data_IF_826665887809
#
_entry.id   IF_826665887809
#
_cell.length_a   1.000
_cell.length_b   1.000
_cell.length_c   1.000
_cell.angle_alpha   90.00
_cell.angle_beta   90.00
_cell.angle_gamma   90.00
#
_symmetry.space_group_name_H-M   'P 1'
#
loop_
_entity.id
_entity.type
_entity.pdbx_description
1 polymer ?
#
# COMPACT_ATOMS: atom_id res chain seq x y z
N UNK A 1 -33.59 -17.22 38.75
CA UNK A 1 -32.56 -16.50 38.18
C UNK A 1 -31.34 -16.99 39.66
N UNK A 2 -30.48 -17.49 38.68
CA UNK A 2 -29.03 -18.24 39.35
C UNK A 2 -27.98 -17.21 39.27
N UNK A 3 -27.08 -17.33 39.95
CA UNK A 3 -26.42 -16.26 40.26
C UNK A 3 -24.80 -16.39 39.39
N UNK A 4 -24.32 -14.81 39.01
CA UNK A 4 -22.92 -14.45 38.46
C UNK A 4 -22.04 -15.23 38.62
N UNK A 5 -21.21 -16.05 37.97
CA UNK A 5 -20.01 -16.60 38.23
C UNK A 5 -18.87 -15.40 38.43
N UNK A 6 -18.42 -15.11 39.62
CA UNK A 6 -16.85 -14.29 39.76
C UNK A 6 -16.01 -14.99 38.99
N UNK A 7 -14.96 -14.66 38.31
CA UNK A 7 -13.44 -15.29 37.68
C UNK A 7 -12.82 -14.51 36.83
N UNK A 8 -12.50 -13.71 36.65
CA UNK A 8 -11.55 -13.14 35.99
C UNK A 8 -10.58 -14.70 35.87
N UNK A 9 -10.65 -15.15 34.76
CA UNK A 9 -9.48 -16.22 34.37
C UNK A 9 -8.29 -16.53 35.01
N UNK A 10 -7.44 -17.20 35.46
CA UNK A 10 -6.01 -17.13 36.02
C UNK A 10 -5.41 -16.57 34.85
N UNK A 11 -4.52 -15.11 34.98
CA UNK A 11 -3.32 -14.65 34.38
C UNK A 11 -2.33 -15.85 33.81
N UNK A 12 -1.90 -15.84 32.62
CA UNK A 12 -1.18 -16.88 32.06
C UNK A 12 0.28 -17.02 33.00
N UNK A 13 0.69 -17.68 33.40
CA UNK A 13 1.96 -18.28 33.99
C UNK A 13 3.20 -17.78 33.41
N UNK A 14 3.90 -17.05 34.15
CA UNK A 14 5.56 -17.02 33.51
C UNK A 14 6.11 -18.29 33.11
N UNK A 15 6.33 -18.39 31.91
CA UNK A 15 7.18 -19.46 31.53
C UNK A 15 6.90 -19.63 29.68
N UNK A 16 7.49 -18.50 29.07
CA UNK A 16 7.43 -19.17 27.80
C UNK A 16 9.47 -17.76 27.48
N UNK A 17 10.20 -18.76 26.83
CA UNK A 17 11.21 -18.06 26.30
C UNK A 17 11.17 -16.38 26.12
N UNK A 18 11.78 -15.77 26.44
CA UNK A 18 11.67 -14.01 25.56
C UNK A 18 12.04 -13.61 24.50
N UNK A 19 11.53 -14.92 23.32
CA UNK A 19 11.60 -14.96 22.17
C UNK A 19 10.32 -14.29 21.19
N UNK A 20 9.36 -14.15 22.02
CA UNK A 20 7.87 -14.48 21.24
C UNK A 20 7.45 -12.73 21.20
N UNK A 21 7.03 -12.45 19.83
CA UNK A 21 6.50 -10.88 20.17
C UNK A 21 4.94 -11.17 20.44
N UNK A 22 5.13 -10.23 21.82
CA UNK A 22 4.27 -10.36 22.81
C UNK A 22 3.08 -9.29 22.37
N UNK A 23 1.92 -9.89 21.88
CA UNK A 23 0.55 -9.23 21.26
C UNK A 23 0.06 -8.53 22.50
N UNK A 24 -0.11 -7.11 22.39
CA UNK A 24 -1.21 -6.29 23.04
C UNK A 24 -2.48 -6.61 22.55
N UNK A 25 -3.52 -6.93 23.38
CA UNK A 25 -5.29 -7.11 23.55
C UNK A 25 -5.85 -6.14 23.19
N UNK A 26 -7.21 -5.66 22.63
CA UNK A 26 -8.21 -4.82 23.17
C UNK A 26 -7.29 -3.43 23.53
N UNK A 27 -8.48 -2.73 24.44
CA UNK A 27 -8.12 -1.99 24.91
C UNK A 27 -8.04 -0.22 23.73
N UNK A 28 -7.91 0.56 24.33
CA UNK A 28 -7.28 2.04 23.51
C UNK A 28 -5.79 2.56 24.41
N UNK A 29 -5.52 2.68 23.22
CA UNK A 29 -3.95 3.77 23.31
C UNK A 29 -3.39 4.52 22.56
N UNK A 30 -2.83 5.71 22.93
CA UNK A 30 -2.77 6.99 22.32
C UNK A 30 -1.25 6.82 21.74
N UNK A 31 -0.48 6.02 21.81
CA UNK A 31 1.09 6.17 21.70
C UNK A 31 1.35 4.34 21.63
N UNK A 32 2.50 4.49 21.02
CA UNK A 32 3.33 3.00 21.58
C UNK A 32 4.14 3.33 21.93
N UNK A 33 5.43 2.96 23.14
CA UNK A 33 6.32 3.62 23.84
C UNK A 33 7.56 2.62 22.67
N UNK A 34 8.50 3.10 23.18
CA UNK A 34 9.85 2.89 21.98
C UNK A 34 10.18 1.19 22.71
N UNK A 35 10.13 0.16 21.83
CA UNK A 35 10.23 -1.34 22.76
C UNK A 35 11.51 -1.66 23.13
N UNK A 36 11.95 -2.37 24.27
CA UNK A 36 12.93 -2.55 24.77
C UNK A 36 14.16 -3.42 24.23
N UNK A 37 15.56 -3.26 24.22
CA UNK A 37 16.30 -3.65 23.76
C UNK A 37 16.26 -4.82 23.40
N UNK A 38 16.18 -5.81 22.37
CA UNK A 38 15.85 -7.13 21.83
C UNK A 38 14.88 -7.60 21.72
N UNK A 39 13.53 -6.58 21.49
CA UNK A 39 11.80 -7.21 21.03
C UNK A 39 12.43 -7.04 19.80
N UNK A 40 11.79 -8.35 19.08
CA UNK A 40 11.99 -8.74 17.87
C UNK A 40 10.27 -8.40 16.98
N UNK A 41 9.79 -7.48 17.55
CA UNK A 41 8.80 -7.16 16.47
C UNK A 41 7.70 -6.25 17.84
N UNK A 42 6.51 -6.03 17.16
CA UNK A 42 5.23 -5.39 17.60
C UNK A 42 4.13 -6.19 17.29
N UNK A 43 3.09 -6.50 17.99
CA UNK A 43 2.04 -7.04 17.76
C UNK A 43 0.51 -6.80 18.35
N UNK A 44 -0.82 -5.89 17.34
CA UNK A 44 -1.34 -5.19 18.20
C UNK A 44 -2.77 -5.90 17.67
N UNK A 45 -3.96 -6.78 18.52
CA UNK A 45 -4.81 -7.24 18.02
C UNK A 45 -5.90 -6.75 18.96
N UNK A 46 -6.88 -6.16 17.90
CA UNK A 46 -8.16 -6.07 18.53
C UNK A 46 -8.29 -4.50 19.79
N UNK A 47 -7.11 -3.54 19.00
CA UNK A 47 -6.32 -2.84 19.89
C UNK A 47 -6.99 -0.94 19.10
N UNK A 48 -7.93 -0.20 19.77
CA UNK A 48 -8.30 1.40 19.16
C UNK A 48 -7.39 2.21 19.49
N UNK A 49 -6.42 2.63 18.54
CA UNK A 49 -5.56 3.74 18.08
C UNK A 49 -6.59 4.64 18.52
N UNK A 50 -6.33 6.20 20.08
CA UNK A 50 -6.72 7.22 19.78
C UNK A 50 -6.40 8.14 19.37
N UNK A 51 -4.73 8.35 18.67
CA UNK A 51 -4.40 9.47 18.06
C UNK A 51 -3.51 8.47 16.92
N UNK A 52 -2.76 9.34 15.84
CA UNK A 52 -1.90 8.90 15.02
C UNK A 52 -0.72 8.24 15.67
N UNK A 53 -0.06 7.17 14.87
CA UNK A 53 1.13 6.11 15.21
C UNK A 53 2.26 6.64 14.49
N UNK A 54 3.35 6.71 14.55
CA UNK A 54 4.61 6.69 13.45
C UNK A 54 5.48 5.83 14.40
N UNK A 55 5.54 4.55 13.54
CA UNK A 55 6.78 3.53 13.78
C UNK A 55 8.03 3.82 12.87
N UNK A 56 8.81 4.13 13.96
CA UNK A 56 10.22 4.62 13.59
C UNK A 56 10.89 3.63 13.50
N UNK A 57 11.15 2.60 12.54
CA UNK A 57 12.41 1.42 12.48
C UNK A 57 13.55 1.98 12.45
N UNK A 58 13.94 2.93 12.29
CA UNK A 58 15.20 3.36 12.83
C UNK A 58 15.67 3.33 14.90
N UNK A 59 14.78 3.57 15.38
CA UNK A 59 14.79 3.23 16.49
C UNK A 59 14.73 1.73 17.01
N UNK A 60 14.37 0.67 16.67
CA UNK A 60 14.21 -0.81 16.59
C UNK A 60 15.45 -1.51 16.43
N UNK A 61 16.25 -1.45 17.76
CA UNK A 61 17.49 -2.18 17.69
C UNK A 61 17.31 -3.57 17.23
N UNK A 62 17.59 -3.73 15.94
CA UNK A 62 17.61 -5.26 15.78
C UNK A 62 18.64 -5.53 14.59
N UNK A 63 19.74 -5.39 14.66
CA UNK A 63 21.02 -5.20 13.87
C UNK A 63 20.64 -6.89 13.61
N UNK A 64 20.71 -7.51 12.29
CA UNK A 64 20.81 -8.63 12.00
C UNK A 64 18.84 -9.76 11.84
N UNK A 65 18.46 -8.65 12.37
CA UNK A 65 17.58 -9.53 12.37
C UNK A 65 15.67 -8.82 11.89
N UNK A 66 15.04 -9.99 11.33
CA UNK A 66 13.65 -9.20 10.99
C UNK A 66 12.88 -8.96 11.71
N UNK A 67 12.36 -7.50 11.71
CA UNK A 67 11.48 -6.90 12.31
C UNK A 67 10.11 -7.22 12.22
N UNK A 68 8.94 -8.01 12.96
CA UNK A 68 7.65 -8.36 12.62
C UNK A 68 6.60 -7.53 13.52
N UNK A 69 6.15 -6.49 12.77
CA UNK A 69 4.94 -5.57 13.02
C UNK A 69 3.40 -6.26 12.55
N UNK A 70 2.87 -6.41 13.81
CA UNK A 70 1.10 -7.35 13.26
C UNK A 70 0.25 -6.12 13.60
N UNK A 71 -0.55 -5.42 12.81
CA UNK A 71 -1.50 -5.07 13.55
C UNK A 71 -3.02 -5.60 13.18
N UNK A 72 -4.12 -6.06 13.78
CA UNK A 72 -5.01 -7.50 13.70
C UNK A 72 -6.21 -6.86 14.16
N UNK A 73 -7.04 -6.47 13.02
CA UNK A 73 -8.43 -5.88 13.55
C UNK A 73 -8.38 -4.48 14.91
N UNK A 74 -7.54 -3.83 14.25
CA UNK A 74 -7.36 -2.55 15.02
C UNK A 74 -8.10 -1.20 13.87
N UNK A 75 -8.21 -0.29 15.16
CA UNK A 75 -8.92 0.81 14.28
C UNK A 75 -7.76 1.98 14.70
N UNK A 76 -7.44 2.67 13.80
CA UNK A 76 -6.64 3.67 13.84
C UNK A 76 -7.04 5.03 13.29
N UNK A 77 -6.28 5.75 14.19
CA UNK A 77 -6.42 7.12 13.66
C UNK A 77 -5.70 7.83 12.65
N UNK A 78 -4.09 6.87 12.46
CA UNK A 78 -3.54 7.21 11.61
C UNK A 78 -1.84 6.13 12.09
N UNK A 79 -1.43 6.06 10.50
CA UNK A 79 -0.35 5.14 10.89
C UNK A 79 0.94 5.55 10.18
N UNK A 80 1.72 6.18 10.42
CA UNK A 80 3.15 5.86 9.20
C UNK A 80 4.29 4.80 10.03
N UNK A 81 4.65 4.38 8.74
CA UNK A 81 5.69 3.41 8.75
C UNK A 81 7.13 3.75 8.42
N UNK A 82 8.22 4.04 9.03
CA UNK A 82 9.26 4.64 8.82
C UNK A 82 10.71 4.00 8.52
N UNK A 83 10.73 2.99 7.07
CA UNK A 83 11.70 2.54 6.75
C UNK A 83 13.38 2.81 7.37
N UNK A 84 14.15 1.99 7.65
CA UNK A 84 15.26 2.07 8.00
C UNK A 84 16.40 1.27 7.06
N UNK A 85 16.17 0.78 6.57
CA UNK A 85 16.78 -0.14 5.11
C UNK A 85 16.62 -1.46 5.82
N UNK A 86 16.42 -1.54 7.76
CA UNK A 86 16.63 -2.84 7.67
C UNK A 86 15.45 -3.49 7.17
N UNK A 87 15.44 -5.37 7.54
CA UNK A 87 14.72 -6.08 6.55
C UNK A 87 13.33 -6.15 7.92
N UNK A 88 11.94 -5.84 7.39
CA UNK A 88 10.67 -6.09 7.90
C UNK A 88 9.53 -6.98 7.48
N UNK A 89 8.79 -7.43 8.42
CA UNK A 89 7.66 -7.67 8.16
C UNK A 89 6.73 -7.21 8.78
N UNK A 90 5.77 -6.83 7.69
CA UNK A 90 4.18 -5.45 8.46
C UNK A 90 3.25 -6.37 8.06
N UNK A 91 2.54 -6.60 8.90
CA UNK A 91 1.19 -7.04 8.85
C UNK A 91 -0.12 -6.40 9.16
N UNK A 92 -1.30 -5.50 8.28
CA UNK A 92 -1.97 -4.82 8.81
C UNK A 92 -3.41 -5.60 8.23
N UNK A 93 -4.44 -6.08 8.81
CA UNK A 93 -5.32 -6.70 8.38
C UNK A 93 -6.25 -6.69 9.40
N UNK A 94 -7.76 -6.98 8.60
CA UNK A 94 -8.98 -6.48 9.13
C UNK A 94 -9.04 -5.38 9.92
N UNK A 95 -8.14 -4.44 9.67
CA UNK A 95 -8.09 -2.93 10.65
C UNK A 95 -8.71 -1.94 9.55
N UNK A 96 -9.10 -0.52 10.25
CA UNK A 96 -9.75 0.19 9.85
C UNK A 96 -9.42 1.73 10.37
N UNK A 97 -9.31 2.46 9.59
CA UNK A 97 -8.87 3.57 9.57
C UNK A 97 -10.11 4.76 9.83
N UNK A 98 -9.53 5.38 10.80
CA UNK A 98 -11.75 6.46 11.19
C UNK A 98 -11.11 7.66 10.46
N UNK A 99 -9.70 8.25 10.55
CA UNK A 99 -9.57 9.63 10.36
C UNK A 99 -8.32 10.22 9.50
N UNK A 100 -7.05 9.63 9.51
CA UNK A 100 -6.00 9.97 8.87
C UNK A 100 -5.64 8.98 7.56
N UNK A 101 -4.38 9.00 7.77
CA UNK A 101 -3.86 8.04 6.29
C UNK A 101 -2.92 6.99 7.45
N UNK A 102 -3.02 5.88 5.36
CA UNK A 102 -1.65 5.00 5.92
C UNK A 102 -0.22 5.54 5.14
N UNK A 103 0.92 5.50 5.62
CA UNK A 103 1.72 5.93 5.33
C UNK A 103 2.93 4.92 5.51
N UNK A 104 3.69 5.01 4.06
CA UNK A 104 5.32 4.57 4.15
C UNK A 104 6.01 4.83 3.51
N UNK A 105 7.62 5.07 4.73
CA UNK A 105 8.27 6.09 4.03
C UNK A 105 9.68 5.37 4.57
N UNK A 106 10.02 5.87 3.38
CA UNK A 106 12.03 5.71 3.53
C UNK A 106 12.28 4.22 2.90
N UNK A 107 12.97 3.77 3.44
CA UNK A 107 14.07 2.24 3.14
C UNK A 107 13.44 0.96 3.61
N UNK A 108 13.31 0.39 2.76
CA UNK A 108 12.88 -1.35 3.05
C UNK A 108 13.84 -2.38 2.84
N UNK A 109 14.63 -2.90 3.38
CA UNK A 109 15.58 -3.56 3.11
C UNK A 109 15.38 -5.02 2.51
N UNK A 110 16.46 -5.45 2.34
CA UNK A 110 16.12 -7.07 1.34
C UNK A 110 15.56 -7.80 2.19
N UNK A 111 14.26 -8.69 1.45
CA UNK A 111 13.58 -9.47 1.64
C UNK A 111 12.55 -8.83 3.04
N UNK A 112 12.01 -7.30 2.31
CA UNK A 112 10.83 -7.05 3.36
C UNK A 112 9.71 -7.37 3.27
N UNK A 113 8.28 -7.72 3.70
CA UNK A 113 7.32 -7.83 3.55
C UNK A 113 6.44 -6.82 3.94
N UNK A 114 5.55 -6.30 3.32
CA UNK A 114 4.99 -5.36 3.70
C UNK A 114 2.99 -5.77 3.21
N UNK A 115 2.17 -6.08 4.05
CA UNK A 115 1.35 -6.35 3.64
C UNK A 115 0.13 -5.71 4.36
N UNK A 116 -0.99 -4.77 3.72
CA UNK A 116 -1.88 -4.63 3.85
C UNK A 116 -3.77 -5.57 3.29
N UNK A 117 -4.28 -5.69 4.21
CA UNK A 117 -5.17 -7.05 3.64
C UNK A 117 -6.62 -7.14 4.60
N UNK A 118 -7.71 -6.82 3.77
CA UNK A 118 -8.80 -6.98 4.30
C UNK A 118 -9.41 -5.74 4.98
N UNK A 119 -9.07 -4.92 5.14
CA UNK A 119 -9.05 -3.49 5.91
C UNK A 119 -9.81 -2.35 5.28
N UNK A 120 -10.74 -1.59 5.79
CA UNK A 120 -11.22 -0.63 5.52
C UNK A 120 -10.35 0.70 5.87
N UNK A 121 -10.04 1.66 4.31
CA UNK A 121 -9.40 2.58 4.76
C UNK A 121 -9.87 3.82 3.52
N UNK A 122 -10.36 4.39 4.45
CA UNK A 122 -11.28 5.57 4.21
C UNK A 122 -10.50 6.63 4.60
N UNK A 123 -10.58 7.94 3.78
CA UNK A 123 -10.19 9.48 4.71
C UNK A 123 -10.76 10.61 3.93
N UNK A 124 -10.97 11.64 4.47
CA UNK A 124 -10.79 13.00 3.54
C UNK A 124 -10.10 13.53 3.38
N UNK A 125 -8.95 13.05 3.67
CA UNK A 125 -7.47 13.32 3.02
C UNK A 125 -7.38 13.24 1.44
N UNK A 126 -6.25 14.08 1.19
CA UNK A 126 -5.99 13.83 -0.82
C UNK A 126 -6.11 12.45 -1.01
N UNK A 127 -5.28 11.65 0.07
CA UNK A 127 -4.74 10.07 -0.20
C UNK A 127 -5.08 9.35 1.51
N UNK A 128 -5.64 7.89 0.77
CA UNK A 128 -6.02 7.14 2.17
C UNK A 128 -4.38 6.24 2.29
N UNK A 129 -3.94 6.06 1.24
CA UNK A 129 -2.40 5.07 1.41
C UNK A 129 -1.56 6.19 0.47
N UNK A 130 -0.31 6.50 1.23
CA UNK A 130 0.64 6.95 0.63
C UNK A 130 1.99 6.56 0.92
N UNK A 131 2.78 6.41 -0.03
CA UNK A 131 4.11 5.74 -0.16
C UNK A 131 5.28 7.17 -0.48
N UNK A 132 5.66 7.49 0.73
CA UNK A 132 6.27 8.43 0.31
C UNK A 132 8.28 8.52 0.44
N UNK A 133 8.28 8.38 -0.42
CA UNK A 133 10.74 8.57 -1.06
C UNK A 133 10.73 6.64 -0.36
N UNK A 134 9.75 5.66 -1.47
CA UNK A 134 9.20 4.88 -0.87
C UNK A 134 10.70 3.39 -1.76
N UNK A 135 11.47 2.91 -1.19
CA UNK A 135 12.59 2.49 -1.60
C UNK A 135 12.20 0.81 -1.28
N UNK A 136 12.27 -0.09 -1.96
CA UNK A 136 12.05 -1.19 -1.77
C UNK A 136 13.20 -1.94 -2.25
N UNK A 137 14.23 -2.54 -1.38
CA UNK A 137 15.26 -3.49 -1.61
C UNK A 137 14.54 -4.71 -2.21
N UNK A 138 16.22 -5.70 -2.31
CA UNK A 138 16.02 -6.90 -3.60
C UNK A 138 14.66 -8.18 -2.55
N UNK A 139 13.94 -8.62 -3.26
CA UNK A 139 13.32 -9.98 -3.13
C UNK A 139 12.17 -9.26 -2.20
N UNK A 140 11.86 -7.89 -2.41
CA UNK A 140 11.24 -6.95 -1.22
C UNK A 140 9.82 -6.61 -2.01
N UNK A 141 8.50 -7.34 -1.16
CA UNK A 141 6.84 -6.93 -1.31
C UNK A 141 6.43 -6.09 -0.62
N UNK A 142 5.42 -5.05 -1.30
CA UNK A 142 4.34 -4.23 -0.49
C UNK A 142 2.72 -4.83 -1.61
N UNK A 143 2.22 -5.62 -0.55
CA UNK A 143 0.83 -6.11 -0.65
C UNK A 143 -0.48 -5.29 -0.58
N UNK A 144 -1.25 -4.61 -0.92
CA UNK A 144 -2.75 -4.58 -0.97
C UNK A 144 -3.48 -5.25 -1.25
N UNK A 145 -4.17 -6.10 -0.39
CA UNK A 145 -4.83 -7.01 -0.82
C UNK A 145 -6.25 -6.78 -0.80
N UNK A 146 -7.49 -7.29 -1.11
CA UNK A 146 -8.77 -7.16 -0.51
C UNK A 146 -9.22 -6.17 0.71
N UNK A 147 -8.72 -4.97 0.06
CA UNK A 147 -9.03 -3.97 0.66
C UNK A 147 -9.98 -3.21 0.27
N UNK A 148 -10.62 -2.25 1.31
CA UNK A 148 -11.46 -0.70 0.82
C UNK A 148 -10.93 0.02 1.04
N UNK A 149 -10.54 0.92 -0.20
CA UNK A 149 -9.76 1.93 0.37
C UNK A 149 -10.37 3.16 -0.44
N UNK A 150 -10.51 4.57 0.00
CA UNK A 150 -10.90 5.76 -0.25
C UNK A 150 -10.45 6.66 0.43
N UNK A 151 -9.70 7.70 -0.89
CA UNK A 151 -9.22 8.90 -0.72
C UNK A 151 -10.29 9.84 -1.11
N UNK A 152 -9.43 11.61 -0.96
CA UNK A 152 -10.44 12.64 -2.13
C UNK A 152 -9.95 12.21 -3.25
N UNK A 153 -8.35 12.53 -3.11
CA UNK A 153 -8.01 13.26 -5.00
C UNK A 153 -7.11 11.48 -5.34
N UNK A 154 -6.91 10.81 -3.99
CA UNK A 154 -5.96 9.70 -4.72
C UNK A 154 -6.51 8.72 -3.54
N UNK A 155 -6.83 7.28 -4.14
CA UNK A 155 -6.61 6.15 -2.91
C UNK A 155 -5.39 5.52 -2.72
N UNK A 156 -4.46 5.33 -3.56
CA UNK A 156 -3.22 5.33 -3.00
C UNK A 156 -2.06 6.04 -4.07
N UNK A 157 -1.22 6.78 -3.22
CA UNK A 157 -0.63 7.75 -3.67
C UNK A 157 1.52 7.63 -3.80
N UNK A 158 1.79 7.18 -4.61
CA UNK A 158 3.16 7.06 -4.75
C UNK A 158 3.92 8.35 -5.50
N UNK A 159 4.68 8.96 -4.23
CA UNK A 159 5.55 10.22 -5.10
C UNK A 159 7.01 9.95 -5.08
N UNK A 160 7.66 8.64 -5.00
CA UNK A 160 8.62 8.32 -5.66
C UNK A 160 8.66 7.01 -5.04
N UNK A 161 9.17 5.86 -5.84
CA UNK A 161 8.89 4.77 -5.64
C UNK A 161 10.09 3.89 -6.41
N UNK A 162 11.08 3.58 -5.54
CA UNK A 162 11.73 2.50 -6.30
C UNK A 162 11.50 1.35 -5.87
N UNK A 163 11.70 -0.12 -6.77
CA UNK A 163 11.81 -1.61 -6.65
C UNK A 163 12.43 -2.02 -7.54
N UNK A 164 13.44 -2.58 -6.37
CA UNK A 164 14.66 -3.35 -7.21
C UNK A 164 14.82 -4.91 -6.75
N UNK A 165 14.15 -5.47 -7.52
CA UNK A 165 13.34 -7.04 -7.54
C UNK A 165 12.56 -7.30 -6.68
N UNK A 166 11.41 -7.51 -6.86
CA UNK A 166 10.34 -8.42 -6.21
C UNK A 166 9.61 -7.36 -6.82
N UNK A 167 8.18 -6.99 -5.60
CA UNK A 167 7.57 -6.10 -6.31
C UNK A 167 6.29 -5.10 -5.54
N UNK A 168 5.24 -4.66 -5.83
CA UNK A 168 4.23 -4.06 -5.43
C UNK A 168 2.86 -4.65 -6.82
N UNK A 169 2.17 -5.63 -5.74
CA UNK A 169 1.17 -5.85 -6.00
C UNK A 169 -0.13 -5.27 -4.86
N UNK A 170 -1.30 -4.79 -6.18
CA UNK A 170 -2.77 -4.10 -5.52
C UNK A 170 -3.39 -5.19 -5.80
N UNK A 171 -4.38 -5.84 -5.61
CA UNK A 171 -4.92 -7.26 -5.90
C UNK A 171 -6.75 -7.44 -5.29
N UNK A 172 -7.19 -7.40 -6.31
CA UNK A 172 -8.72 -7.93 -5.26
C UNK A 172 -9.39 -6.46 -4.47
N UNK A 173 -9.46 -4.93 -4.43
CA UNK A 173 -9.13 -3.83 -3.68
C UNK A 173 -10.48 -2.89 -4.25
N UNK A 174 -10.68 -2.79 -3.60
CA UNK A 174 -11.96 -1.62 -4.38
C UNK A 174 -11.51 -0.31 -4.14
N UNK A 175 -10.96 0.40 -5.29
CA UNK A 175 -10.51 1.57 -4.95
C UNK A 175 -11.75 2.65 -5.28
N UNK A 176 -11.62 3.90 -4.34
CA UNK A 176 -12.53 5.11 -4.60
C UNK A 176 -12.47 6.09 -4.32
N UNK A 177 -12.40 7.47 -4.81
CA UNK A 177 -11.92 8.67 -4.55
C UNK A 177 -13.26 9.10 -4.53
N UNK A 178 -13.25 10.50 -3.96
CA UNK A 178 -14.43 11.66 -4.03
C UNK A 178 -14.40 12.79 -4.64
N UNK A 179 -13.49 13.31 -5.01
CA UNK A 179 -13.17 14.77 -5.87
C UNK A 179 -12.82 14.15 -7.10
N UNK A 180 -13.84 14.63 -8.01
CA UNK A 180 -13.60 14.33 -9.18
C UNK A 180 -13.49 15.60 -10.34
N UNK A 181 -13.31 17.11 -9.72
CA UNK A 181 -13.47 18.21 -10.37
C UNK A 181 -12.49 18.34 -11.13
N UNK A 182 -10.77 18.10 -11.17
CA UNK A 182 -9.59 18.32 -12.08
C UNK A 182 -9.04 17.52 -13.17
N UNK A 183 -9.75 16.46 -13.14
CA UNK A 183 -9.13 15.06 -13.83
C UNK A 183 -8.56 14.71 -13.76
N UNK A 184 -7.57 14.80 -12.93
CA UNK A 184 -6.01 13.99 -12.33
C UNK A 184 -5.93 13.26 -11.35
N UNK A 185 -7.37 13.28 -10.69
CA UNK A 185 -7.55 12.16 -9.37
C UNK A 185 -7.76 10.97 -10.05
N UNK A 186 -7.22 9.95 -9.54
CA UNK A 186 -7.09 8.83 -9.62
C UNK A 186 -7.31 7.72 -8.88
N UNK A 187 -6.93 6.38 -8.67
CA UNK A 187 -7.11 5.26 -7.87
C UNK A 187 -5.70 4.92 -7.57
N UNK A 188 -5.24 5.03 -8.51
CA UNK A 188 -3.76 4.62 -7.98
C UNK A 188 -2.51 5.83 -8.81
N UNK A 189 -1.87 6.81 -7.94
CA UNK A 189 -1.31 7.61 -8.64
C UNK A 189 0.16 7.82 -8.23
N UNK A 190 1.08 7.62 -9.30
CA UNK A 190 2.32 7.58 -9.73
C UNK A 190 2.93 8.95 -9.91
N UNK A 191 3.83 9.67 -8.96
CA UNK A 191 4.54 10.86 -9.92
C UNK A 191 5.80 10.50 -9.88
N UNK A 192 7.17 9.83 -9.63
CA UNK A 192 8.06 9.76 -9.82
C UNK A 192 8.00 7.49 -9.78
N UNK A 193 8.35 6.64 -10.87
CA UNK A 193 8.67 5.08 -10.25
C UNK A 193 9.56 4.44 -11.24
N UNK A 194 10.66 4.01 -10.60
CA UNK A 194 11.57 3.29 -11.20
C UNK A 194 11.84 1.65 -10.93
N UNK A 195 11.63 0.86 -11.89
CA UNK A 195 11.10 -0.13 -11.87
C UNK A 195 12.61 -1.12 -12.10
N UNK A 196 13.59 -1.57 -11.36
CA UNK A 196 14.81 -1.84 -11.74
C UNK A 196 15.22 -3.71 -11.67
N UNK A 197 16.21 -4.18 -12.32
CA UNK A 197 16.35 -5.03 -12.13
C UNK A 197 14.91 -6.04 -12.67
N UNK A 198 14.57 -7.12 -12.15
CA UNK A 198 13.28 -8.03 -12.40
C UNK A 198 12.55 -7.38 -11.34
N UNK A 199 11.96 -6.58 -11.23
CA UNK A 199 11.31 -5.66 -10.56
C UNK A 199 9.86 -5.46 -11.19
N UNK A 200 8.51 -5.28 -10.07
CA UNK A 200 7.06 -5.45 -11.12
C UNK A 200 6.29 -4.85 -9.85
N UNK A 201 5.46 -4.32 -10.79
CA UNK A 201 4.26 -3.91 -10.52
C UNK A 201 2.86 -4.19 -11.48
N UNK A 202 2.01 -5.37 -10.34
CA UNK A 202 1.32 -5.67 -10.54
C UNK A 202 -0.42 -5.32 -9.83
N UNK A 203 -0.72 -5.05 -11.41
CA UNK A 203 -2.60 -4.11 -10.68
C UNK A 203 -3.48 -5.11 -11.14
N UNK A 204 -3.92 -6.09 -10.25
CA UNK A 204 -4.82 -7.08 -10.72
C UNK A 204 -6.18 -7.55 -9.80
N UNK A 205 -7.65 -7.35 -10.66
CA UNK A 205 -8.33 -7.75 -10.58
C UNK A 205 -9.00 -7.31 -9.15
N UNK A 206 -9.01 -5.56 -9.48
CA UNK A 206 -9.34 -4.59 -9.02
C UNK A 206 -10.67 -3.95 -9.22
N UNK A 207 -12.01 -3.72 -8.56
CA UNK A 207 -12.40 -2.22 -8.84
C UNK A 207 -12.25 -0.92 -8.28
N UNK A 208 -12.26 0.10 -9.20
CA UNK A 208 -11.93 1.49 -9.46
C UNK A 208 -12.62 1.94 -9.96
N UNK A 209 -12.87 2.96 -9.24
CA UNK A 209 -13.96 4.48 -9.45
C UNK A 209 -13.70 5.91 -9.52
N UNK A 210 -12.58 6.15 -10.47
CA UNK A 210 -11.92 7.84 -10.43
C UNK A 210 -12.16 8.11 -11.62
N UNK A 211 -11.74 9.51 -11.84
CA UNK A 211 -11.10 10.22 -13.02
C UNK A 211 -9.93 9.37 -13.63
N UNK A 212 -9.03 8.82 -13.46
CA UNK A 212 -8.24 7.62 -14.00
C UNK A 212 -7.99 6.68 -12.82
N UNK A 213 -8.09 5.61 -13.81
CA UNK A 213 -7.87 4.11 -12.79
C UNK A 213 -5.90 4.13 -12.25
N UNK A 214 -5.09 4.54 -13.09
CA UNK A 214 -3.81 4.95 -13.04
C UNK A 214 -3.17 6.02 -13.28
N UNK A 215 -2.44 6.78 -13.02
CA UNK A 215 -1.97 7.77 -13.28
C UNK A 215 -0.56 7.78 -13.02
N UNK A 216 0.34 8.15 -13.90
CA UNK A 216 1.61 8.48 -14.04
C UNK A 216 1.84 9.57 -14.45
N UNK A 217 2.12 10.11 -13.62
CA UNK A 217 2.30 11.62 -13.31
C UNK A 217 3.93 12.50 -13.86
N UNK A 218 4.66 11.78 -13.54
CA UNK A 218 6.29 12.57 -13.69
C UNK A 218 6.76 11.28 -14.67
N UNK A 219 8.05 11.02 -13.54
CA UNK A 219 8.75 10.04 -14.57
C UNK A 219 8.98 8.68 -14.22
N UNK A 220 8.42 8.04 -15.45
CA UNK A 220 8.42 6.08 -15.03
C UNK A 220 9.65 5.79 -16.29
N UNK A 221 10.29 4.58 -15.05
CA UNK A 221 11.56 4.07 -15.52
C UNK A 221 11.00 2.22 -15.41
N UNK A 222 11.00 1.78 -16.25
CA UNK A 222 11.17 -0.15 -16.90
C UNK A 222 12.29 -0.40 -16.78
N UNK A 223 13.20 -0.94 -16.12
CA UNK A 223 14.09 -1.65 -16.58
C UNK A 223 14.27 -2.81 -17.77
N UNK A 224 15.16 -3.37 -18.03
CA UNK A 224 14.82 -4.28 -19.38
C UNK A 224 14.37 -5.60 -18.61
N UNK A 225 14.15 -5.90 -17.38
CA UNK A 225 14.21 -7.29 -16.83
C UNK A 225 12.39 -7.03 -15.53
N UNK A 226 11.61 -5.56 -16.01
CA UNK A 226 11.08 -4.80 -14.98
C UNK A 226 9.46 -4.98 -15.74
N UNK A 227 8.42 -5.38 -15.24
CA UNK A 227 6.84 -5.14 -15.24
C UNK A 227 6.05 -4.45 -14.87
N UNK A 228 5.36 -4.02 -15.69
CA UNK A 228 4.22 -2.89 -15.13
C UNK A 228 2.90 -3.82 -16.01
N UNK A 229 2.46 -4.47 -14.98
CA UNK A 229 1.19 -4.90 -14.99
C UNK A 229 -0.41 -4.52 -14.80
N UNK A 230 -0.90 -4.63 -15.40
CA UNK A 230 -2.64 -3.90 -15.07
C UNK A 230 -3.71 -4.81 -15.49
N UNK A 231 -4.37 -5.93 -15.38
CA UNK A 231 -5.44 -7.05 -15.57
C UNK A 231 -6.43 -7.27 -14.85
N UNK A 232 -7.25 -7.52 -15.89
CA UNK A 232 -8.45 -8.05 -15.08
C UNK A 232 -9.28 -7.26 -14.25
N UNK A 233 -9.08 -6.24 -14.33
CA UNK A 233 -9.58 -5.09 -13.31
C UNK A 233 -10.94 -4.21 -14.18
N UNK A 234 -11.77 -3.81 -13.21
CA UNK A 234 -12.97 -3.41 -13.55
C UNK A 234 -13.26 -1.77 -12.71
N UNK A 235 -12.67 -1.08 -14.38
CA UNK A 235 -12.85 0.78 -14.44
C UNK A 235 -13.99 0.88 -14.63
N UNK A 236 -14.29 2.03 -13.82
CA UNK A 236 -15.70 3.41 -13.96
C UNK A 236 -14.66 4.44 -13.82
N UNK A 237 -15.20 5.06 -15.22
CA UNK A 237 -14.28 6.52 -15.44
C UNK A 237 -15.18 7.49 -14.99
N UNK A 238 -14.78 8.52 -14.75
CA UNK A 238 -15.79 9.87 -14.11
C UNK A 238 -16.66 10.35 -15.43
N UNK A 239 -17.86 10.66 -15.21
CA UNK A 239 -19.32 11.22 -15.93
C UNK A 239 -18.62 12.32 -16.44
N UNK A 240 -17.93 13.37 -15.57
CA UNK A 240 -17.58 14.41 -15.79
C UNK A 240 -16.86 15.39 -17.28
N UNK A 241 -17.12 16.28 -17.31
CA UNK A 241 -16.31 16.91 -18.55
C UNK A 241 -14.88 16.36 -19.54
N UNK A 242 -14.05 15.76 -19.32
CA UNK A 242 -12.62 15.34 -18.78
C UNK A 242 -12.65 14.13 -19.39
N UNK A 243 -11.66 13.58 -20.00
CA UNK A 243 -10.96 12.16 -20.57
C UNK A 243 -10.56 11.40 -19.36
N UNK A 244 -11.13 10.41 -19.28
CA UNK A 244 -11.35 9.31 -18.38
C UNK A 244 -10.09 8.25 -18.85
N UNK A 245 -9.49 7.48 -18.32
CA UNK A 245 -8.70 6.06 -18.46
C UNK A 245 -8.53 5.36 -17.36
N UNK A 246 -8.00 4.23 -17.97
CA UNK A 246 -7.66 2.95 -17.07
C UNK A 246 -6.10 3.47 -16.69
N UNK A 247 -5.47 3.53 -17.71
CA UNK A 247 -4.08 3.67 -17.85
C UNK A 247 -3.56 5.53 -18.38
N UNK A 248 -3.28 6.41 -17.76
CA UNK A 248 -2.50 7.73 -17.92
C UNK A 248 -1.50 7.42 -17.45
N UNK A 249 -0.81 8.26 -18.68
CA UNK A 249 0.75 8.96 -18.72
C UNK A 249 0.92 10.16 -19.10
N UNK A 250 0.64 10.58 -18.15
CA UNK A 250 0.96 12.93 -18.47
C UNK A 250 2.24 12.83 -18.02
N UNK A 251 3.26 12.16 -17.44
CA UNK A 251 4.74 12.33 -17.41
C UNK A 251 5.90 11.57 -18.55
N UNK A 252 6.93 11.61 -18.59
CA UNK A 252 7.89 10.89 -19.14
C UNK A 252 7.55 9.36 -19.34
N UNK A 253 7.49 8.37 -19.50
CA UNK A 253 7.58 6.50 -19.76
C UNK A 253 9.30 6.08 -20.65
N UNK A 254 9.96 5.95 -20.23
CA UNK A 254 11.09 4.79 -20.52
C UNK A 254 11.18 3.52 -20.20
N UNK A 255 10.66 2.65 -21.67
CA UNK A 255 10.58 0.97 -21.06
C UNK A 255 11.78 0.74 -21.41
N UNK A 256 13.14 0.22 -21.04
CA UNK A 256 14.19 -0.36 -21.56
C UNK A 256 14.04 -2.03 -22.43
N UNK A 257 15.04 -2.12 -23.28
CA UNK A 257 15.01 -3.32 -24.00
C UNK A 257 14.49 -4.69 -23.26
N UNK A 258 13.42 -5.08 -23.39
CA UNK A 258 12.76 -6.42 -22.66
C UNK A 258 12.07 -5.98 -21.28
N UNK A 259 11.56 -4.97 -21.22
CA UNK A 259 10.83 -4.46 -20.74
C UNK A 259 9.58 -4.80 -21.14
N UNK A 260 8.35 -5.18 -19.80
CA UNK A 260 7.14 -4.95 -20.26
C UNK A 260 6.41 -4.34 -19.25
N UNK A 261 5.53 -3.91 -20.92
CA UNK A 261 3.90 -3.39 -20.01
C UNK A 261 2.81 -3.98 -20.61
N UNK A 262 2.12 -4.42 -19.87
CA UNK A 262 1.06 -5.48 -19.98
C UNK A 262 -0.34 -4.64 -19.76
N UNK A 263 -1.43 -4.24 -20.23
CA UNK A 263 -3.03 -3.93 -20.05
C UNK A 263 -3.67 -5.30 -20.54
N UNK A 264 -4.58 -5.92 -19.87
CA UNK A 264 -4.81 -6.89 -20.20
C UNK A 264 -6.60 -7.29 -19.63
N UNK A 265 -7.31 -8.53 -20.48
CA UNK A 265 -8.31 -9.28 -19.46
C UNK A 265 -9.34 -7.68 -18.50
N UNK A 266 -9.22 -5.97 -18.89
CA UNK A 266 -9.77 -5.02 -17.98
C UNK A 266 -10.90 -4.99 -18.27
N UNK A 267 -12.27 -4.81 -17.74
CA UNK A 267 -13.83 -4.37 -17.86
C UNK A 267 -13.53 -2.48 -18.09
N UNK A 268 -13.45 -1.83 -18.66
CA UNK A 268 -13.47 -0.27 -19.12
C UNK A 268 -14.86 0.34 -19.28
N UNK A 269 -15.36 1.15 -18.31
CA UNK A 269 -16.40 1.64 -18.85
C UNK A 269 -16.82 3.23 -18.69
N UNK A 270 -17.07 4.32 -19.67
CA UNK A 270 -16.97 5.95 -19.38
C UNK A 270 -15.35 6.36 -19.85
N UNK A 271 -14.56 5.22 -20.16
CA UNK A 271 -12.95 5.86 -20.31
C UNK A 271 -12.62 5.38 -21.50
N UNK A 272 -11.31 5.76 -22.00
CA UNK A 272 -10.48 4.86 -22.48
C UNK A 272 -9.61 4.37 -21.87
N UNK A 273 -8.91 3.35 -22.27
CA UNK A 273 -8.20 2.19 -21.59
C UNK A 273 -6.85 2.91 -21.47
N UNK A 274 -6.37 3.55 -22.59
CA UNK A 274 -5.10 4.49 -22.46
C UNK A 274 -4.91 5.87 -23.03
N UNK A 275 -4.54 6.46 -21.78
CA UNK A 275 -4.30 7.89 -22.73
C UNK A 275 -2.65 8.21 -21.95
N UNK A 276 -1.81 9.06 -23.76
CA UNK A 276 -0.85 9.58 -23.14
C UNK A 276 -0.70 10.58 -23.66
N UNK A 277 -0.09 11.75 -22.58
CA UNK A 277 -0.03 13.20 -22.97
C UNK A 277 1.46 13.43 -23.52
N UNK A 278 2.33 12.55 -23.33
CA UNK A 278 3.58 13.20 -23.93
C UNK A 278 4.20 12.47 -24.01
N UNK A 279 4.57 11.82 -25.31
CA UNK A 279 5.00 10.34 -25.81
C UNK A 279 6.35 10.60 -26.39
N UNK A 280 7.61 10.69 -25.99
CA UNK A 280 8.79 10.28 -26.94
C UNK A 280 8.65 9.62 -28.70
N UNK A 281 7.96 8.72 -28.63
CA UNK A 281 8.00 7.03 -28.70
C UNK A 281 6.82 6.86 -29.06
N UNK A 282 6.50 6.20 -30.53
CA UNK A 282 5.50 5.70 -31.43
C UNK A 282 5.18 4.52 -30.62
N UNK A 283 3.79 4.40 -30.23
CA UNK A 283 3.72 2.79 -29.41
C UNK A 283 3.15 1.98 -30.65
N UNK A 284 3.17 1.08 -30.43
CA UNK A 284 2.85 0.08 -31.32
C UNK A 284 1.85 -1.05 -30.38
N UNK A 285 0.49 -0.81 -30.30
CA UNK A 285 -0.24 -1.63 -29.74
C UNK A 285 -0.65 -2.96 -30.45
N UNK A 286 -0.42 -4.25 -30.10
CA UNK A 286 -0.53 -5.35 -30.43
C UNK A 286 -1.97 -6.18 -29.28
N UNK A 287 -3.00 -6.38 -30.47
CA UNK A 287 -4.04 -7.04 -29.83
C UNK A 287 -3.69 -8.44 -29.79
N UNK A 288 -4.22 -8.66 -29.24
CA UNK A 288 -5.03 -10.39 -29.47
C UNK A 288 -6.06 -10.48 -29.17
#
# INVERSE_FOLDING_TARGET
>A
PAAVPEGLGPLPLPDANDTEVRCVHGGRISSVDDPDPGVRGLCFVNVTFTAAIVLDLSRLDAPQQSLNITLLQCVLMGLSIRGSGARVHVSVVFSMLDSGDLEFRGDFGASSQLLVAGSGITTNLSYAIQCLIFYLGANSTLQLLDNLIEGKNYAVHFVHTVVVGGGIVVKGNTLSITDEDDGMESALCFNAVDVKNDGYFDVENNTMNAANGICFYEDTVVSSAGLLRVADCNFAGSTEGFKSALVSFDGWVTLESGAQWRVEGNSVSAASVLIISHSQYKFQLSGR
#
